data_IF_980020437593
#
_entry.id   IF_980020437593
#
_cell.length_a   1.000
_cell.length_b   1.000
_cell.length_c   1.000
_cell.angle_alpha   90.00
_cell.angle_beta   90.00
_cell.angle_gamma   90.00
#
_symmetry.space_group_name_H-M   'P 1'
#
loop_
_entity.id
_entity.type
_entity.pdbx_description
1 polymer ?
#
# COMPACT_ATOMS: atom_id res chain seq x y z
N UNK A 1 -0.75 13.97 -18.17
CA UNK A 1 -1.07 14.34 -16.58
C UNK A 1 0.05 14.25 -15.80
N UNK A 2 0.15 15.46 -15.58
CA UNK A 2 1.92 15.95 -14.71
C UNK A 2 2.05 14.85 -13.79
N UNK A 3 3.01 14.70 -13.17
CA UNK A 3 3.87 14.21 -11.93
C UNK A 3 3.79 14.58 -10.79
N UNK A 4 2.92 15.69 -10.88
CA UNK A 4 2.75 16.40 -9.39
C UNK A 4 1.58 15.66 -8.60
N UNK A 5 0.33 15.26 -9.06
CA UNK A 5 -0.52 14.46 -8.59
C UNK A 5 -0.51 13.26 -8.22
N UNK A 6 0.63 12.37 -8.81
CA UNK A 6 0.71 11.13 -8.65
C UNK A 6 1.20 11.62 -7.10
N UNK A 7 0.61 10.98 -6.05
CA UNK A 7 1.03 10.56 -4.69
C UNK A 7 1.78 9.28 -4.51
N UNK A 8 2.74 9.92 -4.29
CA UNK A 8 3.77 8.81 -4.37
C UNK A 8 3.59 7.52 -3.15
N UNK A 9 3.34 8.16 -2.14
CA UNK A 9 2.80 7.19 -1.22
C UNK A 9 2.06 5.85 -2.05
N UNK A 10 0.60 6.38 -2.58
CA UNK A 10 -0.44 5.00 -3.39
C UNK A 10 -0.01 4.69 -4.34
N UNK A 11 1.30 5.13 -4.99
CA UNK A 11 1.61 4.16 -5.82
C UNK A 11 2.36 3.07 -5.30
N UNK A 12 3.56 2.92 -4.59
CA UNK A 12 3.95 2.46 -4.24
C UNK A 12 3.49 1.60 -3.04
N UNK A 13 2.55 1.90 -2.17
CA UNK A 13 1.39 0.98 -1.51
C UNK A 13 0.79 -0.41 -2.69
N UNK A 14 0.22 0.94 -3.77
CA UNK A 14 -0.43 -0.18 -4.40
C UNK A 14 0.23 -0.90 -5.07
N UNK A 15 1.33 -0.74 -5.57
CA UNK A 15 2.34 -1.66 -6.27
C UNK A 15 2.41 -3.04 -5.38
N UNK A 16 3.01 -2.61 -4.23
CA UNK A 16 3.26 -3.96 -3.30
C UNK A 16 2.02 -4.80 -2.88
N UNK A 17 0.72 -4.14 -2.72
CA UNK A 17 -0.33 -4.90 -2.47
C UNK A 17 -0.77 -5.44 -3.78
N UNK A 18 -0.50 -5.08 -5.01
CA UNK A 18 -0.54 -5.87 -6.33
C UNK A 18 0.63 -6.88 -6.83
N UNK A 19 1.65 -7.14 -6.44
CA UNK A 19 2.18 -8.05 -6.42
C UNK A 19 2.00 -9.14 -5.22
N UNK A 20 1.61 -8.45 -3.83
CA UNK A 20 1.33 -9.92 -3.22
C UNK A 20 -0.05 -10.55 -3.61
N UNK A 21 -0.82 -9.36 -4.18
CA UNK A 21 -1.79 -9.95 -4.61
C UNK A 21 -1.45 -11.85 -5.42
N UNK A 22 -0.75 -11.30 -6.30
CA UNK A 22 -0.11 -12.79 -7.15
C UNK A 22 0.32 -13.51 -6.27
N UNK A 23 1.15 -13.07 -4.81
CA UNK A 23 1.79 -14.48 -4.16
C UNK A 23 0.61 -15.21 -3.61
N UNK A 24 0.31 -14.25 -3.05
CA UNK A 24 -1.24 -14.66 -2.29
C UNK A 24 -2.29 -15.76 -3.49
N UNK A 25 -2.98 -15.15 -4.58
CA UNK A 25 -3.24 -15.93 -5.61
C UNK A 25 -2.69 -17.22 -5.64
N UNK A 26 -1.26 -17.88 -5.86
CA UNK A 26 -0.54 -18.80 -5.75
C UNK A 26 -0.44 -19.77 -4.36
N UNK A 27 -0.70 -19.27 -3.25
CA UNK A 27 -0.69 -19.86 -2.40
C UNK A 27 -1.76 -20.92 -2.46
N UNK A 28 -2.65 -20.55 -3.05
CA UNK A 28 -4.17 -21.92 -3.61
C UNK A 28 -3.04 -22.92 -3.87
N UNK A 29 -2.64 -23.33 -5.03
CA UNK A 29 -1.62 -24.46 -5.27
C UNK A 29 -1.28 -24.57 -4.04
N UNK A 30 -0.43 -24.23 -3.67
CA UNK A 30 0.51 -24.34 -2.40
C UNK A 30 -0.12 -25.59 -1.71
N UNK A 31 -1.04 -24.56 -0.90
CA UNK A 31 -2.12 -24.87 -0.15
C UNK A 31 -2.74 -26.31 -0.45
N UNK A 32 -3.30 -26.65 -1.42
CA UNK A 32 -3.62 -27.90 -1.76
C UNK A 32 -2.73 -29.26 -2.15
N UNK A 33 -1.60 -28.97 -2.46
CA UNK A 33 -0.67 -29.87 -3.04
C UNK A 33 0.54 -30.12 -2.10
N UNK A 34 0.87 -29.25 -1.17
CA UNK A 34 1.99 -29.45 -0.08
C UNK A 34 1.25 -29.24 1.30
N UNK A 35 0.59 -28.64 1.25
CA UNK A 35 -0.04 -28.61 2.78
C UNK A 35 -1.34 -29.55 2.98
N UNK A 36 -2.14 -30.34 1.89
CA UNK A 36 -3.06 -31.17 2.08
C UNK A 36 -4.32 -30.44 2.40
N UNK A 37 -4.32 -29.43 2.12
CA UNK A 37 -5.37 -28.15 2.44
C UNK A 37 -6.48 -28.32 1.78
N UNK A 38 -8.18 -28.87 2.04
CA UNK A 38 -8.97 -28.84 1.82
C UNK A 38 -9.55 -27.85 0.18
N UNK A 39 -9.26 -28.37 -1.29
CA UNK A 39 -9.63 -27.31 -2.13
C UNK A 39 -11.14 -25.92 -2.14
N UNK A 40 -11.89 -26.31 -1.17
CA UNK A 40 -13.07 -25.31 -1.15
C UNK A 40 -11.92 -24.07 -0.22
N UNK A 41 -11.24 -24.73 1.13
CA UNK A 41 -10.81 -23.82 1.62
C UNK A 41 -9.32 -23.28 1.15
N UNK A 42 -8.89 -23.81 0.37
CA UNK A 42 -7.37 -23.13 -0.04
C UNK A 42 -7.68 -22.09 -1.33
N UNK A 43 -9.07 -22.27 -2.35
CA UNK A 43 -9.46 -21.47 -2.76
C UNK A 43 -10.01 -20.28 -2.11
N UNK A 44 -11.07 -20.48 -1.13
CA UNK A 44 -11.65 -19.19 -0.65
C UNK A 44 -10.29 -18.37 0.37
N UNK A 45 -8.94 -19.13 0.70
CA UNK A 45 -8.31 -17.80 1.22
C UNK A 45 -7.27 -17.36 0.43
N UNK A 46 -6.47 -18.13 -0.59
CA UNK A 46 -5.88 -17.58 -1.60
C UNK A 46 -6.26 -16.72 -2.67
N UNK A 47 -7.51 -16.66 -2.96
CA UNK A 47 -8.15 -16.28 -4.27
C UNK A 47 -9.03 -14.65 -2.96
N UNK A 48 -9.54 -15.25 -1.92
CA UNK A 48 -10.14 -14.46 -1.49
C UNK A 48 -9.13 -13.11 -0.60
N UNK A 49 -8.20 -13.70 -0.27
CA UNK A 49 -6.99 -12.74 0.08
C UNK A 49 -6.48 -11.80 -1.27
N UNK A 50 -6.15 -12.98 -2.56
CA UNK A 50 -5.98 -12.10 -3.39
C UNK A 50 -6.46 -10.92 -4.18
N UNK A 51 -8.50 -11.35 -4.10
CA UNK A 51 -8.84 -10.41 -4.44
C UNK A 51 -8.97 -9.00 -2.79
N UNK A 52 -9.13 -9.38 -1.56
CA UNK A 52 -9.48 -8.33 -0.74
C UNK A 52 -7.68 -7.50 -1.21
N UNK A 53 -6.60 -7.76 -1.71
CA UNK A 53 -5.19 -7.23 -1.68
C UNK A 53 -5.75 -6.27 -2.90
N UNK A 54 -6.51 -6.56 -4.50
CA UNK A 54 -6.43 -5.88 -5.12
C UNK A 54 -7.99 -4.91 -5.00
N UNK A 55 -8.79 -4.94 -4.14
CA UNK A 55 -9.73 -3.97 -3.68
C UNK A 55 -8.92 -3.14 -3.11
N UNK A 56 -8.27 -3.65 -1.98
CA UNK A 56 -7.71 -2.35 -1.21
C UNK A 56 -6.34 -1.28 -1.84
N UNK A 57 -5.81 -2.16 -2.78
CA UNK A 57 -4.97 -1.05 -3.76
C UNK A 57 -6.11 0.17 -4.04
N UNK A 58 -7.01 -0.71 -4.56
CA UNK A 58 -8.01 0.67 -5.37
C UNK A 58 -8.53 1.58 -4.51
N UNK A 59 -8.65 1.09 -3.04
CA UNK A 59 -9.31 1.99 -1.91
C UNK A 59 -8.27 2.97 -1.05
N UNK A 60 -6.82 2.80 -1.38
CA UNK A 60 -5.79 3.46 -0.64
C UNK A 60 -6.12 4.88 -0.92
N UNK A 61 -6.76 5.61 -1.82
CA UNK A 61 -7.52 6.73 -1.63
C UNK A 61 -7.43 7.30 -0.46
N UNK A 62 -8.25 6.56 0.57
CA UNK A 62 -8.37 6.80 1.81
C UNK A 62 -7.54 6.52 3.11
N UNK A 63 -7.26 7.34 3.60
CA UNK A 63 -6.79 6.76 4.79
C UNK A 63 -6.54 5.46 5.82
N UNK A 64 -7.61 5.32 5.89
CA UNK A 64 -8.16 4.11 6.51
C UNK A 64 -7.93 2.73 5.65
N UNK A 65 -7.71 2.97 4.17
CA UNK A 65 -7.56 1.75 3.27
C UNK A 65 -6.10 1.33 3.47
N UNK A 66 -4.98 1.93 4.10
CA UNK A 66 -3.71 1.76 5.26
C UNK A 66 -3.62 0.99 5.76
N UNK A 67 -5.34 1.07 6.90
CA UNK A 67 -4.99 -0.01 8.25
C UNK A 67 -5.66 -1.17 7.63
N UNK A 68 -6.51 -1.39 6.05
CA UNK A 68 -6.84 -2.62 5.53
C UNK A 68 -5.41 -3.11 5.03
N UNK A 69 -4.47 -2.60 4.38
CA UNK A 69 -3.08 -3.35 4.02
C UNK A 69 -2.45 -3.62 5.19
N UNK A 70 -2.30 -3.17 6.59
CA UNK A 70 -1.45 -3.61 7.97
C UNK A 70 -2.02 -4.89 7.99
N UNK A 71 -3.81 -4.97 8.02
CA UNK A 71 -4.50 -5.95 8.43
C UNK A 71 -4.25 -7.51 7.28
N UNK A 72 -3.96 -7.15 5.98
CA UNK A 72 -3.81 -8.01 4.74
C UNK A 72 -2.37 -8.81 5.12
N UNK A 73 -1.19 -7.83 5.82
CA UNK A 73 0.20 -8.26 6.06
C UNK A 73 0.00 -9.60 7.53
N UNK A 74 -0.55 -9.01 8.29
CA UNK A 74 -0.90 -9.61 9.48
C UNK A 74 -1.66 -11.19 8.94
N UNK A 75 -2.55 -10.98 7.88
CA UNK A 75 -3.25 -12.41 7.38
C UNK A 75 -2.08 -13.18 6.72
N UNK A 76 -1.43 -12.31 5.64
CA UNK A 76 -0.57 -13.45 5.03
C UNK A 76 0.96 -13.95 5.47
N UNK A 77 1.36 -12.92 6.77
CA UNK A 77 1.93 -13.88 8.03
C UNK A 77 1.79 -15.02 8.33
N UNK A 78 0.22 -14.92 8.59
CA UNK A 78 -0.57 -15.78 9.51
C UNK A 78 -0.50 -17.43 8.64
N UNK A 79 -0.56 -16.84 7.39
CA UNK A 79 -0.35 -17.90 6.21
C UNK A 79 0.70 -18.68 6.97
N UNK A 80 2.05 -17.92 7.30
CA UNK A 80 3.00 -19.08 7.76
C UNK A 80 3.20 -19.70 8.50
N UNK A 81 1.63 -20.02 9.35
CA UNK A 81 1.50 -21.42 9.86
C UNK A 81 0.86 -22.56 9.53
N UNK A 82 0.79 -22.37 7.98
CA UNK A 82 -0.25 -23.24 7.00
C UNK A 82 0.87 -24.21 6.15
N UNK A 83 1.65 -22.37 5.52
CA UNK A 83 2.45 -22.80 4.79
C UNK A 83 4.40 -21.60 4.92
N UNK A 84 5.00 -22.68 5.79
CA UNK A 84 6.28 -21.91 6.44
C UNK A 84 6.76 -20.81 5.90
N UNK A 85 7.13 -20.97 4.36
CA UNK A 85 7.80 -19.93 3.80
C UNK A 85 7.37 -18.45 3.55
N UNK A 86 5.77 -18.83 4.00
CA UNK A 86 4.80 -17.60 4.32
C UNK A 86 5.03 -16.47 5.22
N UNK A 87 5.99 -16.84 6.33
CA UNK A 87 6.47 -15.96 7.44
C UNK A 87 7.74 -15.27 6.72
N UNK A 88 8.47 -15.77 5.68
CA UNK A 88 9.12 -14.96 4.84
C UNK A 88 9.18 -14.13 3.68
N UNK A 89 7.98 -14.46 2.85
CA UNK A 89 7.48 -13.99 1.91
C UNK A 89 6.53 -12.96 2.54
N UNK A 90 5.56 -12.98 3.31
CA UNK A 90 5.00 -11.86 4.32
C UNK A 90 5.15 -10.83 4.86
N UNK A 91 6.94 -11.45 5.53
CA UNK A 91 7.58 -10.81 6.53
C UNK A 91 7.99 -9.27 5.41
N UNK A 92 8.42 -10.13 4.37
CA UNK A 92 9.18 -8.99 3.25
C UNK A 92 8.12 -7.92 2.75
N UNK A 93 6.56 -8.48 2.25
CA UNK A 93 5.82 -7.64 1.97
C UNK A 93 5.52 -6.29 3.47
N UNK A 94 5.11 -7.38 4.33
CA UNK A 94 5.33 -6.25 5.42
C UNK A 94 6.37 -5.11 5.69
N UNK A 95 7.72 -5.60 5.30
CA UNK A 95 8.41 -4.55 5.91
C UNK A 95 8.18 -3.93 4.47
N UNK A 96 8.38 -4.20 3.27
CA UNK A 96 7.81 -2.93 2.06
C UNK A 96 6.83 -2.30 2.20
N UNK A 97 5.93 -2.76 2.77
CA UNK A 97 4.19 -1.98 3.35
C UNK A 97 4.87 -0.99 3.91
N UNK A 98 5.72 -1.11 5.17
CA UNK A 98 5.76 -0.47 6.46
C UNK A 98 6.54 0.71 5.90
N UNK A 99 7.57 0.58 5.11
CA UNK A 99 8.38 0.98 4.58
C UNK A 99 7.99 2.18 3.80
N UNK A 100 7.43 1.79 2.65
CA UNK A 100 6.37 2.59 1.83
C UNK A 100 5.69 3.37 1.88
N UNK A 101 4.87 3.14 3.50
CA UNK A 101 3.78 3.96 4.29
C UNK A 101 4.43 4.85 4.62
N UNK A 102 5.73 4.56 5.76
CA UNK A 102 6.45 5.64 6.00
C UNK A 102 6.89 6.56 5.52
N UNK A 103 7.47 6.28 3.76
CA UNK A 103 8.17 7.11 3.60
C UNK A 103 7.58 7.93 2.83
N UNK A 104 6.18 7.12 2.14
CA UNK A 104 4.95 8.04 1.50
C UNK A 104 4.35 8.97 2.39
N UNK A 105 4.20 9.26 3.85
CA UNK A 105 3.74 9.86 4.85
C UNK A 105 5.38 10.97 5.15
N UNK A 106 6.20 10.65 4.99
CA UNK A 106 7.39 11.91 4.77
C UNK A 106 7.44 12.52 4.54
N UNK A 107 7.41 11.92 2.69
CA UNK A 107 7.75 12.93 1.22
C UNK A 107 6.02 13.56 1.38
N UNK A 108 5.28 13.23 1.80
CA UNK A 108 3.92 14.25 1.83
C UNK A 108 4.04 15.26 2.53
N UNK A 109 4.13 14.92 3.89
CA UNK A 109 4.77 15.85 4.54
C UNK A 109 5.90 17.16 4.38
N UNK A 110 7.00 16.72 3.93
CA UNK A 110 7.75 17.77 3.23
C UNK A 110 7.38 18.47 1.76
N UNK A 111 6.56 17.28 0.71
CA UNK A 111 6.25 18.86 0.19
C UNK A 111 5.11 19.41 0.64
N UNK A 112 4.22 19.14 1.41
CA UNK A 112 3.12 20.00 1.69
C UNK A 112 3.97 21.39 2.36
N UNK A 113 4.53 21.04 3.14
CA UNK A 113 5.72 22.08 4.12
C UNK A 113 6.13 23.03 2.97
N UNK A 114 6.91 22.67 1.74
CA UNK A 114 7.59 23.64 1.17
C UNK A 114 6.72 24.16 -0.33
N UNK A 115 5.08 23.49 -0.15
CA UNK A 115 4.04 24.09 -0.80
C UNK A 115 3.43 25.33 -0.36
N UNK A 116 3.40 25.12 1.25
CA UNK A 116 2.83 26.18 2.25
C UNK A 116 3.78 27.35 2.31
N UNK A 117 5.03 27.33 2.24
CA UNK A 117 6.03 28.67 1.80
C UNK A 117 6.35 29.21 0.61
N UNK A 118 6.31 28.48 -0.54
CA UNK A 118 5.91 28.77 -1.76
C UNK A 118 4.23 30.12 -1.72
N UNK A 119 3.31 29.29 -1.16
CA UNK A 119 2.09 30.11 -1.26
C UNK A 119 2.36 30.94 -0.36
N UNK A 120 2.68 31.41 0.79
CA UNK A 120 2.83 32.84 0.98
C UNK A 120 3.98 33.37 0.94
N UNK A 121 5.09 33.42 0.39
CA UNK A 121 5.89 34.37 -0.84
C UNK A 121 5.29 34.49 -1.64
N UNK A 122 4.22 33.66 -2.76
CA UNK A 122 3.37 34.28 -3.76
C UNK A 122 2.24 35.59 -3.24
N UNK A 123 1.83 35.14 -2.12
CA UNK A 123 1.19 35.89 -1.23
C UNK A 123 1.30 37.51 -0.93
N UNK A 124 2.44 37.43 -0.42
CA UNK A 124 3.39 38.54 -0.39
C UNK A 124 3.75 39.55 -1.09
N UNK A 125 3.71 38.91 -2.42
CA UNK A 125 5.00 39.37 -3.48
C UNK A 125 3.25 40.16 -4.20
N UNK A 126 2.48 39.45 -4.50
CA UNK A 126 0.69 40.16 -4.76
C UNK A 126 0.34 41.14 -3.77
N UNK A 127 0.29 41.49 -2.61
CA UNK A 127 -0.19 42.28 -1.80
C UNK A 127 1.04 43.46 -1.60
N UNK A 128 2.58 42.93 -2.55
CA UNK A 128 3.29 44.26 -2.18
C UNK A 128 3.28 44.71 -3.80
N UNK A 129 2.93 44.59 -4.86
CA UNK A 129 2.38 44.99 -5.99
C UNK A 129 1.22 45.74 -6.65
N UNK A 130 0.66 45.05 -5.32
CA UNK A 130 -0.80 45.80 -5.17
C UNK A 130 -1.14 47.63 -4.13
N UNK A 131 -0.63 47.43 -3.48
CA UNK A 131 0.55 48.47 -2.87
C UNK A 131 0.92 49.68 -3.72
N UNK A 132 1.55 49.57 -4.31
CA UNK A 132 2.91 49.89 -5.02
C UNK A 132 2.36 50.67 -6.69
N UNK A 133 0.76 50.40 -6.90
CA UNK A 133 -0.30 50.85 -7.37
C UNK A 133 -1.41 51.73 -7.17
#
# INVERSE_FOLDING_TARGET
MSDRQRSPRRGMCAAILSLEAITLGLTTPVMIVIADVGVATALSVGLGLMVACLLVAGVLRAEWGYLLGWAIQLAAIALGFVIPLMFVLGGIFALLWGTADFLGRKIESERAAAYAALDAELAAEVEAEGQAD
#
